data_IF_865707555535
#
_entry.id   IF_865707555535
#
_cell.length_a   1.000
_cell.length_b   1.000
_cell.length_c   1.000
_cell.angle_alpha   90.00
_cell.angle_beta   90.00
_cell.angle_gamma   90.00
#
_symmetry.space_group_name_H-M   'P 1'
#
loop_
_entity.id
_entity.type
_entity.pdbx_description
1 polymer ?
#
# COMPACT_ATOMS: atom_id res chain seq x y z
N UNK A 1 -18.28 -8.01 -0.70
CA UNK A 1 -16.94 -8.68 -1.34
C UNK A 1 -15.78 -7.03 -1.31
N UNK A 2 -14.93 -7.62 -0.57
CA UNK A 2 -13.71 -6.34 -0.27
C UNK A 2 -12.82 -6.36 -1.92
N UNK A 3 -12.66 -5.01 -2.63
CA UNK A 3 -12.00 -5.05 -4.03
C UNK A 3 -10.53 -5.14 -3.23
N UNK A 4 -9.69 -6.19 -4.17
CA UNK A 4 -8.46 -6.16 -4.12
C UNK A 4 -7.69 -5.10 -5.14
N UNK A 5 -6.71 -4.67 -4.69
CA UNK A 5 -6.01 -3.84 -5.46
C UNK A 5 -4.78 -4.03 -5.52
N UNK A 6 -3.87 -3.69 -6.64
CA UNK A 6 -2.20 -3.75 -6.49
C UNK A 6 -1.45 -2.94 -6.93
N UNK A 7 -0.95 -2.31 -5.97
CA UNK A 7 0.21 -0.47 -6.75
C UNK A 7 1.56 -1.13 -6.78
N UNK A 8 1.56 -0.60 -8.05
CA UNK A 8 3.13 -0.54 -8.19
C UNK A 8 3.36 0.95 -7.64
N UNK A 9 4.86 0.88 -7.35
CA UNK A 9 5.54 2.57 -6.75
C UNK A 9 4.50 3.18 -5.49
N UNK A 10 4.18 2.32 -4.76
CA UNK A 10 3.56 2.26 -3.30
C UNK A 10 3.93 3.08 -2.59
N UNK A 11 5.60 2.86 -2.45
CA UNK A 11 6.25 3.65 -1.56
C UNK A 11 6.62 5.42 -1.88
N UNK A 12 6.11 5.28 -3.18
CA UNK A 12 6.45 6.71 -3.85
C UNK A 12 6.17 8.15 -3.32
N UNK A 13 5.84 8.86 -3.97
CA UNK A 13 4.98 10.38 -3.44
C UNK A 13 3.97 10.42 -3.34
N UNK A 14 3.15 9.72 -4.76
CA UNK A 14 1.76 9.49 -4.82
C UNK A 14 1.35 8.33 -4.33
N UNK A 15 2.00 7.16 -4.52
CA UNK A 15 1.43 5.50 -4.39
C UNK A 15 1.04 5.90 -2.71
N UNK A 16 2.05 6.30 -1.75
CA UNK A 16 1.90 6.40 -0.60
C UNK A 16 0.28 6.60 -0.36
N UNK A 17 -0.20 8.27 -0.22
CA UNK A 17 -1.31 8.41 -0.18
C UNK A 17 -2.09 7.89 -0.82
N UNK A 18 -2.00 7.31 -1.99
CA UNK A 18 -3.02 6.54 -2.81
C UNK A 18 -3.49 5.17 -1.81
N UNK A 19 -2.75 4.42 -1.20
CA UNK A 19 -2.71 3.50 -0.53
C UNK A 19 -3.32 4.09 0.52
N UNK A 20 -2.94 5.00 1.67
CA UNK A 20 -3.84 5.53 2.13
C UNK A 20 -5.40 5.50 2.17
N UNK A 21 -5.83 6.39 1.35
CA UNK A 21 -7.25 5.96 0.46
C UNK A 21 -7.65 5.44 0.43
N UNK A 22 -7.15 4.46 0.06
CA UNK A 22 -7.60 2.88 -0.35
C UNK A 22 -8.09 2.01 1.21
N UNK A 23 -7.01 2.31 1.39
CA UNK A 23 -7.43 1.33 2.54
C UNK A 23 -8.76 1.95 3.56
N UNK A 24 -8.39 3.66 3.32
CA UNK A 24 -9.58 4.47 4.16
C UNK A 24 -11.11 3.91 3.65
N UNK A 25 -11.12 3.61 2.38
CA UNK A 25 -12.29 3.33 1.63
C UNK A 25 -12.53 1.86 1.93
N UNK A 26 -11.93 1.15 2.47
CA UNK A 26 -12.11 -0.57 2.88
C UNK A 26 -11.73 -1.42 1.47
N UNK A 27 -10.56 -1.34 0.76
CA UNK A 27 -9.94 -2.12 -0.08
C UNK A 27 -8.39 -2.53 0.84
N UNK A 28 -8.90 -4.04 -0.21
CA UNK A 28 -7.56 -5.32 0.51
C UNK A 28 -6.33 -4.55 -0.80
N UNK A 29 -5.40 -3.59 -0.15
CA UNK A 29 -4.38 -3.18 -0.67
C UNK A 29 -2.53 -4.04 -0.72
N UNK A 30 -2.51 -4.54 -1.96
CA UNK A 30 -0.64 -4.98 -1.82
C UNK A 30 -0.24 -4.13 -2.69
N UNK A 31 1.21 -3.79 -2.20
CA UNK A 31 1.93 -2.67 -2.45
C UNK A 31 3.55 -3.57 -3.06
N UNK A 32 3.90 -3.39 -4.47
CA UNK A 32 5.05 -3.84 -4.52
C UNK A 32 6.25 -3.13 -3.64
N UNK A 33 7.43 -3.75 -3.22
CA UNK A 33 7.96 -3.21 -2.45
C UNK A 33 9.92 -3.41 -2.43
N UNK A 34 10.61 -2.65 -3.50
CA UNK A 34 11.89 -3.20 -3.33
C UNK A 34 13.15 -3.52 -1.76
N UNK A 35 12.33 -2.51 -0.46
CA UNK A 35 13.28 -2.78 0.43
C UNK A 35 12.43 -2.31 1.58
N UNK A 36 12.37 -3.83 3.17
CA UNK A 36 11.50 -2.95 4.25
C UNK A 36 11.28 -1.28 4.54
N UNK A 37 13.20 -0.86 4.47
CA UNK A 37 13.49 0.39 4.65
C UNK A 37 12.36 1.32 3.87
N UNK A 38 11.73 1.26 3.03
CA UNK A 38 10.69 2.01 2.55
C UNK A 38 9.43 2.17 2.96
N UNK A 39 8.88 0.85 3.79
CA UNK A 39 7.69 0.93 4.74
C UNK A 39 7.05 2.04 5.65
N UNK A 40 8.13 2.61 6.15
CA UNK A 40 8.02 3.56 7.67
C UNK A 40 7.20 4.38 7.18
N UNK A 41 6.11 4.37 6.52
CA UNK A 41 5.01 5.10 6.38
C UNK A 41 4.06 4.98 5.58
N UNK A 42 3.81 3.31 5.43
CA UNK A 42 2.30 2.76 4.74
C UNK A 42 1.97 1.93 6.16
N UNK A 43 0.28 1.92 6.01
CA UNK A 43 -0.63 1.07 7.22
C UNK A 43 -0.30 -0.56 6.59
N UNK A 44 0.69 -0.34 7.27
CA UNK A 44 1.20 -2.42 6.28
C UNK A 44 0.28 -3.47 7.80
N UNK A 45 -0.11 -4.71 7.19
CA UNK A 45 -0.52 -5.50 8.08
C UNK A 45 0.64 -6.45 7.97
N UNK A 46 1.08 -6.86 7.18
CA UNK A 46 1.93 -8.23 6.54
C UNK A 46 2.62 -7.68 5.40
N UNK A 47 4.00 -8.17 5.65
CA UNK A 47 5.37 -7.97 4.83
C UNK A 47 5.62 -9.44 3.87
N UNK A 48 5.53 -10.21 2.87
CA UNK A 48 5.44 -11.48 2.36
C UNK A 48 6.72 -11.37 1.59
#
# INVERSE_FOLDING_TARGET
MTKKVFVTGGTGFLGRHLIERLVSENYQVFALTRTENSLRNLPIQEVV
#
